data_IF_776341638240
#
_entry.id   IF_776341638240
#
_cell.length_a   1.000
_cell.length_b   1.000
_cell.length_c   1.000
_cell.angle_alpha   90.00
_cell.angle_beta   90.00
_cell.angle_gamma   90.00
#
_symmetry.space_group_name_H-M   'P 1'
#
loop_
_entity.id
_entity.type
_entity.pdbx_description
1 polymer ?
#
# COMPACT_ATOMS: atom_id res chain seq x y z
N UNK A 1 -17.25 21.06 -15.20
CA UNK A 1 -16.04 20.66 -14.35
C UNK A 1 -14.75 20.17 -15.74
N UNK A 2 -13.91 20.52 -15.96
CA UNK A 2 -12.89 20.39 -16.85
C UNK A 2 -12.68 18.77 -16.17
N UNK A 3 -12.80 17.66 -17.86
CA UNK A 3 -11.66 16.30 -17.24
C UNK A 3 -10.35 16.45 -17.59
N UNK A 4 -9.69 16.24 -16.54
CA UNK A 4 -8.03 15.98 -16.66
C UNK A 4 -8.06 14.59 -17.46
N UNK A 5 -7.19 14.25 -18.69
CA UNK A 5 -7.18 13.28 -19.35
C UNK A 5 -5.31 13.07 -18.82
N UNK A 6 -5.09 11.45 -18.68
CA UNK A 6 -3.73 11.30 -18.37
C UNK A 6 -3.20 11.36 -20.05
N UNK A 7 -1.53 11.88 -19.67
CA UNK A 7 -0.74 11.98 -20.82
C UNK A 7 -0.24 10.63 -21.36
N UNK A 8 -0.58 9.57 -20.82
CA UNK A 8 -0.35 8.05 -21.18
C UNK A 8 -1.85 7.79 -22.00
N UNK A 9 -0.80 6.84 -23.02
CA UNK A 9 -1.73 6.06 -23.73
C UNK A 9 -2.96 5.30 -23.40
N UNK A 10 -4.32 4.71 -23.55
CA UNK A 10 -5.01 3.82 -22.54
C UNK A 10 -3.99 2.61 -22.40
N UNK A 11 -3.28 1.83 -23.14
CA UNK A 11 -2.65 0.84 -22.77
C UNK A 11 -1.35 0.73 -21.97
N UNK A 12 -0.65 2.14 -21.31
CA UNK A 12 0.08 2.63 -20.42
C UNK A 12 -0.60 2.44 -19.43
N UNK A 13 -2.12 3.11 -19.37
CA UNK A 13 -2.04 3.63 -18.30
C UNK A 13 -3.05 2.87 -17.41
N UNK A 14 -3.21 1.58 -18.31
CA UNK A 14 -4.33 0.21 -17.75
C UNK A 14 -3.07 -0.39 -17.59
N UNK A 15 -1.87 -0.67 -17.87
CA UNK A 15 -0.61 -1.10 -17.24
C UNK A 15 -0.27 -0.73 -15.73
N UNK A 16 -0.10 0.44 -15.68
CA UNK A 16 0.30 1.71 -15.08
C UNK A 16 -0.48 1.69 -13.57
N UNK A 17 -1.97 1.51 -14.06
CA UNK A 17 -2.96 1.06 -12.98
C UNK A 17 -3.19 0.33 -12.17
N UNK A 18 -2.87 -1.05 -13.19
CA UNK A 18 -2.82 -2.51 -12.15
C UNK A 18 -1.81 -2.72 -11.53
N UNK A 19 -0.64 -1.97 -12.01
CA UNK A 19 0.71 -2.15 -10.90
C UNK A 19 0.21 -1.47 -9.57
N UNK A 20 -0.15 0.47 -9.73
CA UNK A 20 -0.35 0.57 -8.66
C UNK A 20 -1.09 0.03 -7.89
N UNK A 21 -2.03 -0.36 -8.33
CA UNK A 21 -3.40 -0.98 -7.16
C UNK A 21 -2.75 -2.53 -6.45
N UNK A 22 -2.27 -3.09 -7.45
CA UNK A 22 -1.42 -4.16 -6.69
C UNK A 22 -0.41 -3.82 -5.81
N UNK A 23 0.42 -3.15 -5.62
CA UNK A 23 1.11 -2.47 -4.72
C UNK A 23 0.19 -1.67 -3.78
N UNK A 24 -0.86 -1.10 -3.66
CA UNK A 24 -1.52 -0.26 -2.85
C UNK A 24 -1.93 -1.17 -2.08
N UNK A 25 -2.90 -2.22 -2.68
CA UNK A 25 -3.20 -3.74 -1.74
C UNK A 25 -2.37 -4.68 -0.99
N UNK A 26 -1.33 -4.38 -1.50
CA UNK A 26 0.19 -5.21 -0.31
C UNK A 26 0.67 -3.93 0.70
N UNK A 27 0.48 -2.95 0.77
CA UNK A 27 0.95 -1.90 0.92
C UNK A 27 -0.32 -1.46 2.66
N UNK A 28 -1.31 -1.54 2.30
CA UNK A 28 -2.81 -1.92 2.73
C UNK A 28 -2.79 -2.98 3.59
N UNK A 29 -2.30 -4.19 3.56
CA UNK A 29 -2.24 -5.40 4.08
C UNK A 29 -1.12 -5.45 4.86
N UNK A 30 0.41 -4.84 4.58
CA UNK A 30 1.39 -5.08 5.48
C UNK A 30 1.08 -3.90 6.53
N UNK A 31 0.61 -2.64 6.06
CA UNK A 31 0.09 -1.84 7.37
C UNK A 31 -0.72 -2.46 8.21
N UNK A 32 -2.02 -2.93 8.03
CA UNK A 32 -2.80 -3.46 8.89
C UNK A 32 -2.25 -5.03 9.67
N UNK A 33 -1.08 -6.00 8.89
CA UNK A 33 -0.29 -6.49 9.37
C UNK A 33 0.45 -5.77 11.08
N UNK A 34 1.25 -4.93 10.34
CA UNK A 34 2.11 -4.28 10.90
C UNK A 34 1.46 -3.68 12.69
N UNK A 35 0.07 -2.71 12.09
CA UNK A 35 -0.66 -2.57 13.36
C UNK A 35 -1.30 -3.65 14.42
N UNK A 36 -1.38 -4.89 13.59
CA UNK A 36 -1.34 -6.38 14.54
C UNK A 36 -0.29 -6.07 15.42
N UNK A 37 0.83 -6.51 14.83
CA UNK A 37 2.39 -6.92 15.55
C UNK A 37 2.26 -5.60 16.51
N UNK A 38 2.32 -4.03 16.17
CA UNK A 38 2.71 -3.50 17.19
C UNK A 38 1.19 -3.55 18.53
N UNK A 39 0.19 -3.31 18.02
CA UNK A 39 -0.18 -3.69 19.48
C UNK A 39 -0.14 -5.36 20.53
N UNK A 40 0.50 -6.33 19.92
CA UNK A 40 -0.15 -7.46 20.10
C UNK A 40 2.00 -8.28 20.70
N UNK A 41 2.80 -7.44 20.08
CA UNK A 41 3.85 -7.81 20.32
C UNK A 41 4.49 -7.67 22.35
N UNK A 42 4.96 -8.64 22.11
CA UNK A 42 5.49 -9.26 23.81
C UNK A 42 7.08 -9.72 23.96
N UNK A 43 7.47 -9.95 25.20
CA UNK A 43 8.99 -10.18 25.27
C UNK A 43 9.92 -9.23 25.04
N UNK A 44 11.59 -9.79 25.34
CA UNK A 44 12.39 -8.88 25.15
C UNK A 44 12.42 -7.79 23.64
N UNK A 45 12.84 -6.88 23.89
CA UNK A 45 13.11 -5.82 22.61
C UNK A 45 11.99 -5.42 22.60
N UNK A 46 10.61 -5.50 23.49
CA UNK A 46 9.28 -4.95 23.52
C UNK A 46 8.76 -3.57 22.68
N UNK A 47 9.80 -2.39 23.58
CA UNK A 47 9.91 -1.51 23.13
C UNK A 47 10.70 -0.92 22.08
N UNK A 48 11.72 -1.76 21.24
CA UNK A 48 12.18 -1.58 20.40
C UNK A 48 11.47 -1.79 18.84
N UNK A 49 10.35 -3.25 18.76
CA UNK A 49 10.04 -3.54 18.02
C UNK A 49 8.53 -3.03 17.92
N UNK A 50 7.69 -2.63 19.20
CA UNK A 50 6.47 -1.86 19.11
C UNK A 50 7.07 -0.38 18.79
#
# INVERSE_FOLDING_TARGET
MSVVKSPLSESDLKLVGEALQGALVDLVDLSLVAKQIHWNVVGPRFRSVH
#
